data_IF_470615837150
#
_entry.id   IF_470615837150
#
_cell.length_a   1.000
_cell.length_b   1.000
_cell.length_c   1.000
_cell.angle_alpha   90.00
_cell.angle_beta   90.00
_cell.angle_gamma   90.00
#
_symmetry.space_group_name_H-M   'P 1'
#
loop_
_entity.id
_entity.type
_entity.pdbx_description
1 polymer ?
#
# COMPACT_ATOMS: atom_id res chain seq x y z
N UNK A 1 -3.85 -3.78 9.94
CA UNK A 1 -2.73 -3.15 9.66
C UNK A 1 -2.64 -2.40 11.42
N UNK A 2 -1.62 -2.50 12.25
CA UNK A 2 -1.22 -1.23 13.26
C UNK A 2 -0.92 0.34 12.26
N UNK A 3 -1.67 1.69 13.15
CA UNK A 3 -1.26 2.70 12.44
C UNK A 3 0.16 3.24 11.85
N UNK A 4 1.12 2.84 13.01
CA UNK A 4 2.56 2.79 12.89
C UNK A 4 3.01 2.47 11.82
N UNK A 5 2.53 0.64 11.39
CA UNK A 5 3.23 -0.36 10.88
C UNK A 5 2.79 0.70 8.79
N UNK A 6 1.19 0.91 9.29
CA UNK A 6 0.72 1.28 8.05
C UNK A 6 1.14 2.70 7.36
N UNK A 7 1.52 3.70 7.89
CA UNK A 7 2.38 4.49 7.86
C UNK A 7 3.85 4.64 7.51
N UNK A 8 4.25 3.60 7.82
CA UNK A 8 5.67 3.08 7.61
C UNK A 8 5.47 2.68 6.37
N UNK A 9 4.66 1.60 5.98
CA UNK A 9 4.38 0.55 4.65
C UNK A 9 4.31 1.84 3.32
N UNK A 10 3.11 3.21 3.69
CA UNK A 10 2.66 4.06 2.49
C UNK A 10 3.70 4.82 2.62
N UNK A 11 4.72 5.47 3.26
CA UNK A 11 5.73 5.80 3.30
C UNK A 11 6.84 5.13 2.28
N UNK A 12 6.52 4.37 2.50
CA UNK A 12 8.12 3.41 1.68
C UNK A 12 7.18 3.34 0.22
N UNK A 13 6.08 2.60 -0.35
CA UNK A 13 4.98 2.39 -1.38
C UNK A 13 4.96 3.84 -2.16
N UNK A 14 4.68 4.68 -1.03
CA UNK A 14 4.96 6.41 -2.24
C UNK A 14 5.78 6.76 -2.61
N UNK A 15 7.30 6.30 -2.25
CA UNK A 15 7.92 6.61 -3.09
C UNK A 15 8.93 5.93 -4.69
N UNK A 16 7.74 4.61 -4.23
CA UNK A 16 7.80 3.83 -5.55
C UNK A 16 6.96 3.61 -6.81
N UNK A 17 7.45 3.39 -8.22
CA UNK A 17 7.01 3.65 -9.31
C UNK A 17 6.18 2.63 -9.51
N UNK A 18 5.02 2.65 -10.69
CA UNK A 18 4.29 1.58 -10.72
C UNK A 18 4.78 0.30 -10.91
N UNK A 19 5.53 -0.53 -11.31
CA UNK A 19 6.46 -1.29 -11.38
C UNK A 19 6.92 -1.89 -10.30
N UNK A 20 7.56 -1.27 -9.41
CA UNK A 20 8.37 -1.43 -8.46
C UNK A 20 7.36 -1.54 -7.41
N UNK A 21 5.72 -1.09 -7.35
CA UNK A 21 4.88 -1.45 -6.64
C UNK A 21 4.02 -2.72 -6.91
N UNK A 22 4.26 -3.19 -7.77
CA UNK A 22 3.97 -4.50 -8.76
C UNK A 22 4.50 -5.23 -8.23
N UNK A 23 5.81 -5.60 -8.27
CA UNK A 23 7.26 -6.33 -8.02
C UNK A 23 7.11 -6.53 -6.22
N UNK A 24 6.63 -5.03 -5.82
CA UNK A 24 6.51 -5.23 -4.00
C UNK A 24 5.36 -6.22 -3.52
N UNK A 25 4.41 -6.21 -4.06
CA UNK A 25 3.24 -6.64 -4.20
C UNK A 25 3.22 -8.25 -4.05
N UNK A 26 4.06 -8.54 -5.36
CA UNK A 26 4.29 -10.04 -6.23
C UNK A 26 5.27 -10.55 -4.88
N UNK A 27 6.10 -9.70 -4.65
CA UNK A 27 7.44 -10.17 -3.33
C UNK A 27 6.75 -10.88 -2.58
N UNK A 28 5.41 -9.79 -2.01
CA UNK A 28 5.11 -10.07 -0.19
C UNK A 28 4.20 -11.46 -0.44
N UNK A 29 3.07 -11.69 -1.47
CA UNK A 29 2.33 -12.61 -1.84
C UNK A 29 3.25 -13.87 -2.30
N UNK A 30 4.61 -13.80 -2.47
CA UNK A 30 5.35 -14.96 -3.14
C UNK A 30 6.39 -15.42 -1.81
N UNK A 31 6.32 -14.54 -0.70
CA UNK A 31 7.25 -14.40 0.53
C UNK A 31 6.79 -15.95 1.11
N UNK A 32 7.84 -17.08 1.90
CA UNK A 32 7.68 -18.05 2.13
C UNK A 32 6.48 -18.14 3.66
N UNK A 33 5.61 -18.97 3.35
CA UNK A 33 4.91 -18.76 4.65
C UNK A 33 5.16 -18.64 5.45
N UNK A 34 4.58 -17.77 6.63
CA UNK A 34 4.79 -17.28 7.95
C UNK A 34 5.39 -18.51 8.92
N UNK A 35 6.17 -18.63 9.58
CA UNK A 35 6.31 -19.58 10.55
C UNK A 35 4.83 -19.81 10.92
N UNK A 36 4.35 -21.20 11.67
CA UNK A 36 3.56 -21.66 12.14
C UNK A 36 3.24 -20.80 13.32
N UNK A 37 3.99 -20.36 14.30
CA UNK A 37 4.12 -19.27 15.74
C UNK A 37 3.44 -17.62 14.95
N UNK A 38 3.74 -17.53 13.22
CA UNK A 38 3.65 -16.40 13.44
C UNK A 38 2.04 -16.57 12.64
N UNK A 39 1.24 -17.48 12.08
CA UNK A 39 0.12 -17.89 11.67
C UNK A 39 -1.19 -17.42 12.42
N UNK A 40 -1.79 -16.50 11.91
CA UNK A 40 -2.89 -15.70 12.32
C UNK A 40 -2.51 -14.41 13.40
N UNK A 41 -1.22 -14.26 13.41
CA UNK A 41 -0.96 -12.93 13.61
C UNK A 41 -1.01 -11.72 13.33
N UNK A 42 -0.49 -10.79 13.61
CA UNK A 42 -0.89 -8.78 12.98
C UNK A 42 0.60 -9.10 12.06
N UNK A 43 1.41 -9.98 12.47
CA UNK A 43 2.71 -9.89 11.47
C UNK A 43 2.09 -10.44 9.68
N UNK A 44 1.48 -11.26 10.21
CA UNK A 44 1.15 -12.08 8.40
C UNK A 44 -0.02 -11.24 8.15
N UNK A 45 -1.43 -10.66 8.74
CA UNK A 45 -2.37 -9.84 8.72
C UNK A 45 -1.44 -8.49 7.88
N UNK A 46 -0.03 -7.97 8.57
CA UNK A 46 0.24 -6.80 8.25
C UNK A 46 1.01 -7.11 6.53
N UNK A 47 1.55 -8.19 6.53
CA UNK A 47 2.10 -8.37 4.98
C UNK A 47 1.18 -8.69 3.62
N UNK A 48 0.49 -9.46 3.88
CA UNK A 48 -1.00 -9.52 3.07
C UNK A 48 -1.57 -8.00 3.15
N UNK A 49 -1.83 -6.82 3.99
CA UNK A 49 -2.67 -5.55 3.95
C UNK A 49 -1.24 -4.87 3.20
N UNK A 50 -0.33 -4.87 3.37
CA UNK A 50 0.87 -4.23 2.16
C UNK A 50 0.91 -4.61 1.33
N UNK A 51 0.89 -5.94 1.03
CA UNK A 51 0.34 -6.24 -0.99
C UNK A 51 -0.19 -5.98 -1.12
N UNK A 52 -1.79 -5.96 -0.84
CA UNK A 52 -2.20 -5.18 -1.20
C UNK A 52 -2.87 -3.91 -1.72
N UNK A 53 -2.09 -3.42 -0.47
CA UNK A 53 -1.84 -1.57 -0.86
C UNK A 53 -1.03 -1.36 -1.69
N UNK A 54 0.09 -2.40 -1.58
CA UNK A 54 0.65 -1.66 -3.11
C UNK A 54 -0.07 -1.98 -4.51
N UNK A 55 -1.08 -3.41 -4.40
CA UNK A 55 -1.40 -3.45 -5.61
C UNK A 55 -2.37 -2.76 -6.20
N UNK A 56 -3.27 -1.76 -5.01
CA UNK A 56 -3.97 -0.42 -5.68
C UNK A 56 -3.39 0.57 -5.72
N UNK A 57 -1.99 0.60 -5.30
CA UNK A 57 -1.84 2.18 -5.46
C UNK A 57 -0.75 2.13 -7.05
N UNK A 58 -0.46 0.76 -7.34
CA UNK A 58 0.13 0.67 -9.08
C UNK A 58 -0.35 1.60 -9.76
N UNK A 59 -2.25 0.92 -9.95
CA UNK A 59 -2.73 1.68 -11.28
C UNK A 59 -3.08 3.27 -10.96
N UNK A 60 -2.93 3.75 -9.82
CA UNK A 60 -3.45 4.87 -9.28
C UNK A 60 -2.06 5.75 -9.56
N UNK A 61 -0.56 5.43 -9.70
CA UNK A 61 0.69 5.64 -9.86
C UNK A 61 0.48 6.40 -11.28
N UNK A 62 -0.15 5.13 -12.19
CA UNK A 62 0.20 5.61 -13.62
C UNK A 62 -0.94 6.96 -14.29
N UNK A 63 -2.05 6.32 -13.86
CA UNK A 63 -2.98 7.58 -13.89
C UNK A 63 -3.08 9.03 -13.18
N UNK A 64 -2.32 9.37 -12.57
CA UNK A 64 -2.12 10.50 -11.28
C UNK A 64 -0.77 11.25 -11.92
N UNK A 65 -0.26 12.42 -12.27
CA UNK A 65 0.11 13.41 -11.95
C UNK A 65 1.11 13.56 -10.56
N UNK A 66 2.45 13.42 -10.37
CA UNK A 66 2.75 14.20 -8.87
C UNK A 66 2.31 15.08 -8.02
N UNK A 67 1.37 15.99 -8.40
CA UNK A 67 0.62 17.23 -7.46
C UNK A 67 -0.47 16.37 -7.00
N UNK A 68 -1.22 14.89 -7.72
CA UNK A 68 -2.77 14.40 -7.65
C UNK A 68 -1.81 13.14 -6.26
N UNK A 69 -0.76 12.92 -6.97
CA UNK A 69 0.02 11.34 -6.07
C UNK A 69 0.24 12.04 -4.57
N UNK A 70 1.04 13.45 -4.75
CA UNK A 70 0.91 13.87 -3.22
C UNK A 70 -0.17 14.24 -2.89
N UNK A 71 -1.31 14.98 -3.23
CA UNK A 71 -2.53 14.74 -2.69
C UNK A 71 -2.94 13.56 -2.14
N UNK A 72 -3.16 12.46 -2.61
CA UNK A 72 -3.29 11.06 -2.30
C UNK A 72 -2.89 10.81 -1.37
N UNK A 73 -1.08 10.88 -0.97
CA UNK A 73 -0.30 10.43 0.00
C UNK A 73 -0.77 10.99 1.19
N UNK A 74 -1.40 12.23 1.25
CA UNK A 74 -1.66 13.23 2.56
C UNK A 74 -2.97 12.29 2.74
N UNK A 75 -3.69 11.84 1.88
CA UNK A 75 -5.36 11.20 2.70
C UNK A 75 -5.16 9.57 3.20
N UNK A 76 -4.14 9.26 2.61
CA UNK A 76 -3.64 7.85 2.84
C UNK A 76 -3.46 7.90 4.29
N UNK A 77 -2.56 8.92 4.88
CA UNK A 77 -1.76 9.05 5.84
C UNK A 77 -2.54 9.53 7.05
N UNK A 78 -3.53 10.27 6.44
CA UNK A 78 -4.93 10.36 7.46
C UNK A 78 -5.82 9.40 7.70
N UNK A 79 -5.04 7.97 6.99
CA UNK A 79 -6.04 6.78 6.94
C UNK A 79 -7.28 6.22 6.47
N UNK A 80 -7.80 6.95 5.38
CA UNK A 80 -7.98 7.34 4.20
C UNK A 80 -7.69 6.10 3.00
N UNK A 81 -9.11 5.32 2.71
CA UNK A 81 -9.08 4.17 2.02
C UNK A 81 -8.12 4.75 0.05
N UNK A 82 -7.27 3.75 -0.27
CA UNK A 82 -6.92 4.28 -1.67
C UNK A 82 -8.03 4.93 -2.78
N UNK A 83 -8.94 3.86 -2.67
CA UNK A 83 -9.96 3.86 -3.79
C UNK A 83 -10.87 4.99 -3.33
N UNK A 84 -11.13 5.21 -2.15
CA UNK A 84 -11.62 6.91 -1.51
C UNK A 84 -11.41 7.65 -1.73
N UNK A 85 -10.16 8.28 -1.39
CA UNK A 85 -8.92 9.12 -1.76
C UNK A 85 -9.02 9.55 -3.03
N UNK A 86 -8.49 8.44 -4.15
CA UNK A 86 -8.57 8.28 -5.52
C UNK A 86 -10.25 9.07 -5.49
N UNK A 87 -11.11 8.40 -5.33
CA UNK A 87 -12.44 8.97 -5.97
C UNK A 87 -12.24 10.53 -5.57
N UNK A 88 -12.04 11.04 -3.96
CA UNK A 88 -11.61 12.68 -3.89
C UNK A 88 -11.09 13.11 -4.38
N UNK A 89 -9.99 12.88 -5.17
CA UNK A 89 -9.05 13.62 -5.78
C UNK A 89 -9.73 13.60 -7.64
N UNK A 90 -10.22 12.65 -7.98
CA UNK A 90 -11.17 13.07 -9.52
C UNK A 90 -11.95 13.60 -9.53
N UNK A 91 -12.84 13.77 -8.44
CA UNK A 91 -14.08 14.30 -8.42
C UNK A 91 -13.48 15.55 -7.97
#
# INVERSE_FOLDING_TARGET
>A
MDPLVRRVALAQLLQMNPGQLLERAAALESAPPVPPSFRGTAAETALADQAALARSLAPLRVEMDDAKWAKLASLLVEGMDPDEAARRIRG
#
